data_IF_714870487428
#
_entry.id   IF_714870487428
#
_cell.length_a   1.000
_cell.length_b   1.000
_cell.length_c   1.000
_cell.angle_alpha   90.00
_cell.angle_beta   90.00
_cell.angle_gamma   90.00
#
_symmetry.space_group_name_H-M   'P 1'
#
loop_
_entity.id
_entity.type
_entity.pdbx_description
1 polymer ?
#
# COMPACT_ATOMS: atom_id res chain seq x y z
N UNK A 1 -65.41 81.64 -15.08
CA UNK A 1 -63.59 82.12 -15.32
C UNK A 1 -62.88 81.77 -13.56
N UNK A 2 -62.69 80.05 -13.83
CA UNK A 2 -61.99 79.88 -12.47
C UNK A 2 -60.25 79.89 -12.99
N UNK A 3 -59.98 80.29 -11.52
CA UNK A 3 -58.41 80.10 -11.50
C UNK A 3 -57.99 79.19 -11.30
N UNK A 4 -57.21 78.35 -11.93
CA UNK A 4 -56.12 77.57 -11.83
C UNK A 4 -55.05 77.82 -10.36
N UNK A 5 -55.23 76.59 -9.71
CA UNK A 5 -54.03 76.59 -8.81
C UNK A 5 -53.53 75.14 -8.85
N UNK A 6 -52.27 74.94 -9.22
CA UNK A 6 -51.64 73.52 -9.26
C UNK A 6 -50.87 73.37 -8.15
N UNK A 7 -51.03 71.86 -7.43
CA UNK A 7 -50.81 71.40 -6.50
C UNK A 7 -49.59 69.93 -6.86
N UNK A 8 -48.94 70.13 -6.63
CA UNK A 8 -47.80 68.99 -6.86
C UNK A 8 -47.96 68.02 -5.93
N UNK A 9 -48.07 67.04 -5.76
CA UNK A 9 -47.83 65.77 -4.88
C UNK A 9 -46.62 64.73 -5.59
N UNK A 10 -45.39 64.84 -4.54
CA UNK A 10 -44.67 64.48 -5.01
C UNK A 10 -44.49 62.88 -4.90
N UNK A 11 -44.50 62.18 -5.44
CA UNK A 11 -44.20 60.65 -5.20
C UNK A 11 -42.90 60.07 -4.76
N UNK A 12 -43.10 60.03 -3.31
CA UNK A 12 -41.65 59.49 -3.27
C UNK A 12 -41.34 58.21 -3.36
N UNK A 13 -40.75 57.75 -4.28
CA UNK A 13 -40.83 56.17 -5.01
C UNK A 13 -40.03 55.14 -3.43
N UNK A 14 -40.18 54.80 -2.59
CA UNK A 14 -39.45 53.71 -2.23
C UNK A 14 -38.62 52.45 -3.36
N UNK A 15 -37.53 52.54 -3.32
CA UNK A 15 -36.80 52.34 -4.25
C UNK A 15 -35.98 50.88 -3.11
N UNK A 16 -37.26 49.37 -3.09
CA UNK A 16 -36.56 48.14 -2.35
C UNK A 16 -35.93 48.05 -3.21
N UNK A 17 -34.30 48.53 -2.55
CA UNK A 17 -32.98 47.89 -3.32
C UNK A 17 -33.03 46.21 -2.39
N UNK A 18 -33.40 45.19 -3.26
CA UNK A 18 -32.86 44.07 -3.05
C UNK A 18 -31.68 43.77 -3.10
N UNK A 19 -30.93 43.85 -1.74
CA UNK A 19 -29.42 43.25 -1.81
C UNK A 19 -29.19 42.02 -2.54
N UNK A 20 -28.77 41.53 -3.61
CA UNK A 20 -28.40 40.13 -3.71
C UNK A 20 -27.48 40.43 -2.82
N UNK A 21 -27.32 39.97 -1.52
CA UNK A 21 -25.86 39.27 -1.21
C UNK A 21 -25.46 38.15 -1.80
N UNK A 22 -25.05 38.17 -3.04
CA UNK A 22 -24.15 36.34 -3.28
C UNK A 22 -23.09 36.34 -2.47
N UNK A 23 -23.59 35.44 -1.57
CA UNK A 23 -22.35 34.73 -0.91
C UNK A 23 -21.42 34.46 -1.96
N UNK A 24 -20.36 34.84 -1.83
CA UNK A 24 -19.38 33.53 -2.53
C UNK A 24 -18.95 33.02 -2.11
N UNK A 25 -19.63 31.49 -2.66
CA UNK A 25 -19.58 29.96 -2.30
C UNK A 25 -17.69 29.81 -1.85
N UNK A 26 -17.68 29.64 -0.44
CA UNK A 26 -16.42 28.98 -0.21
C UNK A 26 -15.64 28.10 -0.85
N UNK A 27 -14.47 28.21 -1.17
CA UNK A 27 -14.30 26.53 -2.06
C UNK A 27 -13.94 26.14 -1.09
N UNK A 28 -14.48 24.64 -0.86
CA UNK A 28 -14.28 23.68 0.29
C UNK A 28 -12.70 22.83 0.64
N UNK A 29 -12.24 23.15 1.28
CA UNK A 29 -10.69 22.74 1.58
C UNK A 29 -10.73 21.29 1.31
N UNK A 30 -9.27 20.88 1.13
CA UNK A 30 -9.28 19.52 0.74
C UNK A 30 -9.76 18.36 1.31
N UNK A 31 -9.48 19.01 2.91
CA UNK A 31 -10.13 18.02 4.05
C UNK A 31 -11.71 18.08 4.39
N UNK A 32 -12.29 19.33 3.89
CA UNK A 32 -13.71 19.37 3.60
C UNK A 32 -14.64 18.34 2.44
N UNK A 33 -14.16 18.86 1.47
CA UNK A 33 -14.12 17.72 0.51
C UNK A 33 -14.09 15.77 0.51
N UNK A 34 -12.99 15.84 0.83
CA UNK A 34 -12.40 14.26 1.33
C UNK A 34 -13.55 13.63 2.25
N UNK A 35 -13.95 14.84 3.52
CA UNK A 35 -14.61 13.88 4.46
C UNK A 35 -15.98 14.10 4.23
N UNK A 36 -16.27 15.29 2.87
CA UNK A 36 -17.43 14.74 2.02
C UNK A 36 -17.94 12.97 1.46
N UNK A 37 -17.06 12.67 0.61
CA UNK A 37 -16.53 11.46 0.52
C UNK A 37 -16.61 10.47 0.75
N UNK A 38 -15.81 10.41 2.24
CA UNK A 38 -16.07 9.93 3.18
C UNK A 38 -17.74 9.33 3.81
N UNK A 39 -18.53 10.82 3.78
CA UNK A 39 -19.71 10.25 4.50
C UNK A 39 -20.36 9.57 3.23
N UNK A 40 -20.41 9.74 2.19
CA UNK A 40 -21.12 9.31 0.39
C UNK A 40 -20.29 7.65 0.53
N UNK A 41 -19.64 7.31 1.24
CA UNK A 41 -19.30 5.86 1.21
C UNK A 41 -19.65 5.35 2.75
N UNK A 42 -20.60 5.79 3.70
CA UNK A 42 -21.40 5.73 4.73
C UNK A 42 -19.80 5.63 6.00
N UNK A 43 -18.70 5.87 5.88
CA UNK A 43 -17.75 6.41 6.55
C UNK A 43 -17.83 7.88 7.28
N UNK A 44 -17.66 7.60 8.90
CA UNK A 44 -17.53 9.10 9.49
C UNK A 44 -16.80 9.94 9.13
N UNK A 45 -16.75 10.56 9.21
CA UNK A 45 -15.11 11.84 8.87
C UNK A 45 -14.29 11.22 9.85
N UNK A 46 -15.46 11.61 11.16
CA UNK A 46 -14.17 11.62 12.78
C UNK A 46 -13.35 10.43 12.83
N UNK A 47 -13.77 9.93 12.57
CA UNK A 47 -13.05 8.40 12.37
C UNK A 47 -12.17 7.70 12.10
N UNK A 48 -11.90 8.46 10.84
CA UNK A 48 -10.66 8.57 9.62
C UNK A 48 -10.06 9.91 9.24
N UNK A 49 -8.39 9.35 9.91
CA UNK A 49 -7.57 10.41 9.63
C UNK A 49 -7.37 10.85 7.89
N UNK A 50 -7.86 12.17 7.82
CA UNK A 50 -7.16 12.57 6.35
C UNK A 50 -5.60 13.04 5.85
N UNK A 51 -4.83 12.18 5.62
CA UNK A 51 -3.62 12.20 5.73
C UNK A 51 -3.11 13.05 5.26
N UNK A 52 -3.44 14.21 4.02
CA UNK A 52 -2.73 14.72 3.04
C UNK A 52 -3.42 16.38 3.49
N UNK A 53 -4.51 16.70 4.89
CA UNK A 53 -4.87 17.73 5.63
C UNK A 53 -3.72 18.58 5.32
N UNK A 54 -3.91 19.85 5.36
CA UNK A 54 -2.81 20.90 5.64
C UNK A 54 -3.14 21.82 7.03
N UNK A 55 -2.35 21.92 7.55
CA UNK A 55 -2.93 23.09 8.78
C UNK A 55 -2.70 24.15 8.44
N UNK A 56 -2.90 25.05 9.80
CA UNK A 56 -2.79 26.58 9.56
C UNK A 56 -1.33 26.89 9.36
N UNK A 57 -0.75 26.33 10.25
CA UNK A 57 0.82 26.38 10.61
C UNK A 57 1.68 25.76 9.24
N UNK A 58 1.16 24.84 8.73
CA UNK A 58 1.52 24.18 7.72
C UNK A 58 1.40 25.24 6.35
N UNK A 59 0.03 25.79 6.18
CA UNK A 59 -0.47 26.78 5.10
C UNK A 59 0.41 28.29 5.22
N UNK A 60 0.85 28.53 6.46
CA UNK A 60 1.63 29.69 6.89
C UNK A 60 3.20 29.37 6.49
N UNK A 61 3.86 28.27 6.81
CA UNK A 61 4.72 28.08 6.39
C UNK A 61 5.21 28.04 4.62
N UNK A 62 4.59 27.45 4.09
CA UNK A 62 4.42 27.31 2.44
C UNK A 62 4.16 28.10 1.90
N UNK A 63 3.11 29.24 2.34
CA UNK A 63 2.84 30.09 1.19
C UNK A 63 4.02 31.24 1.40
N UNK A 64 5.05 31.40 2.71
CA UNK A 64 5.92 32.16 2.98
C UNK A 64 7.27 31.49 2.43
N UNK A 65 7.52 30.42 1.35
CA UNK A 65 8.95 29.55 1.33
C UNK A 65 8.35 29.73 -0.22
N UNK A 66 7.02 29.48 -0.72
CA UNK A 66 6.60 29.07 -2.26
C UNK A 66 5.84 30.07 -2.42
N UNK A 67 6.24 31.35 -3.49
CA UNK A 67 5.61 31.94 -4.08
C UNK A 67 4.20 31.84 -4.90
N UNK A 68 3.30 32.88 -4.96
CA UNK A 68 2.02 32.72 -5.57
C UNK A 68 2.82 32.42 -7.62
N UNK A 69 3.50 33.25 -7.77
CA UNK A 69 4.05 33.19 -9.04
C UNK A 69 4.58 31.97 -10.14
N UNK A 70 4.86 32.05 -11.08
CA UNK A 70 5.55 31.17 -12.09
C UNK A 70 4.68 29.76 -12.36
N UNK A 71 4.90 29.21 -12.81
CA UNK A 71 4.22 27.98 -13.72
C UNK A 71 3.42 26.52 -12.66
N UNK A 72 3.13 25.99 -13.14
CA UNK A 72 2.64 24.90 -11.49
C UNK A 72 4.72 24.05 -11.49
N UNK A 73 4.72 24.09 -12.93
CA UNK A 73 6.46 23.28 -12.37
C UNK A 73 7.03 23.75 -11.82
N UNK A 74 7.40 25.52 -12.24
CA UNK A 74 8.19 26.13 -10.80
C UNK A 74 8.12 25.92 -9.82
N UNK A 75 6.54 25.74 -9.46
CA UNK A 75 6.07 25.98 -7.62
C UNK A 75 6.46 24.63 -7.48
N UNK A 76 5.92 23.55 -8.22
CA UNK A 76 6.43 21.94 -7.67
C UNK A 76 7.87 22.12 -7.80
N UNK A 77 8.80 22.64 -8.49
CA UNK A 77 10.29 22.52 -7.91
C UNK A 77 10.55 23.54 -6.48
N UNK A 78 9.71 24.68 -6.48
CA UNK A 78 10.42 25.19 -5.37
C UNK A 78 9.81 24.56 -3.88
N UNK A 79 8.41 23.46 -3.92
CA UNK A 79 8.19 23.01 -3.12
C UNK A 79 8.97 21.93 -2.74
N UNK A 80 8.85 21.07 -3.72
CA UNK A 80 10.26 20.26 -3.26
C UNK A 80 11.73 20.43 -2.78
N UNK A 81 12.78 21.65 -3.09
CA UNK A 81 13.35 22.60 -2.32
C UNK A 81 13.08 22.81 -1.17
N UNK A 82 11.80 23.40 -0.88
CA UNK A 82 11.92 23.73 0.59
C UNK A 82 11.19 22.40 1.27
N UNK A 83 10.82 21.33 0.85
CA UNK A 83 10.70 20.50 1.42
C UNK A 83 12.14 19.67 1.64
N UNK A 84 13.00 19.63 1.05
CA UNK A 84 14.01 18.97 0.94
C UNK A 84 15.44 19.38 1.50
N UNK A 85 15.40 20.53 1.77
CA UNK A 85 16.07 21.65 1.76
C UNK A 85 16.78 21.84 3.03
N UNK A 86 18.11 22.17 3.44
CA UNK A 86 18.71 22.36 5.00
C UNK A 86 17.67 23.15 5.76
N UNK A 87 16.96 24.09 5.33
CA UNK A 87 16.08 25.09 5.84
C UNK A 87 14.85 24.36 5.60
N UNK A 88 14.12 23.48 5.23
CA UNK A 88 13.07 22.81 5.32
C UNK A 88 13.14 21.74 6.49
N UNK A 89 11.82 21.18 5.83
CA UNK A 89 11.12 19.83 7.21
C UNK A 89 12.61 18.94 7.86
N UNK A 90 13.20 18.75 6.63
CA UNK A 90 14.47 17.95 6.75
C UNK A 90 14.04 16.12 7.05
N UNK A 91 13.25 15.49 6.25
CA UNK A 91 12.79 14.26 6.14
C UNK A 91 14.22 13.29 6.01
N UNK A 92 13.29 12.28 7.06
CA UNK A 92 14.36 11.48 6.93
C UNK A 92 13.35 9.95 6.64
N UNK A 93 13.93 9.20 6.11
CA UNK A 93 13.26 7.93 5.36
C UNK A 93 13.11 7.13 6.41
N UNK A 94 12.17 6.22 7.18
CA UNK A 94 11.82 5.42 7.44
C UNK A 94 10.84 4.14 7.23
N UNK A 95 11.12 3.65 6.77
CA UNK A 95 9.70 2.47 6.34
C UNK A 95 9.27 1.88 7.19
N UNK A 96 9.00 1.65 8.75
CA UNK A 96 8.37 1.42 9.64
C UNK A 96 7.65 2.66 10.02
N UNK A 97 7.08 3.68 9.26
CA UNK A 97 6.86 4.74 9.73
C UNK A 97 5.69 5.19 9.17
N UNK A 98 4.60 4.97 9.09
CA UNK A 98 3.38 6.19 8.25
C UNK A 98 2.50 7.09 8.96
N UNK A 99 3.42 8.47 8.53
CA UNK A 99 2.95 9.78 8.87
C UNK A 99 1.44 10.61 8.32
N UNK A 100 0.61 10.65 8.86
CA UNK A 100 0.00 11.96 8.29
C UNK A 100 0.62 13.06 7.84
N UNK A 101 0.67 13.92 6.94
CA UNK A 101 1.63 15.09 6.94
C UNK A 101 1.71 16.31 7.68
N UNK A 102 0.85 16.26 8.97
CA UNK A 102 0.87 17.04 10.21
C UNK A 102 2.04 16.72 10.82
N UNK A 103 1.75 15.21 11.06
CA UNK A 103 2.91 14.26 11.57
C UNK A 103 4.62 14.04 11.04
N UNK A 104 4.02 14.22 9.85
CA UNK A 104 5.79 14.13 9.07
C UNK A 104 6.20 15.54 8.83
N UNK A 105 5.38 16.97 9.17
CA UNK A 105 5.85 18.13 9.08
C UNK A 105 6.81 18.29 10.55
N UNK A 106 6.18 18.10 11.32
CA UNK A 106 6.31 17.79 12.39
C UNK A 106 7.43 17.22 12.86
N UNK A 107 7.62 16.03 12.37
CA UNK A 107 8.91 14.94 13.22
C UNK A 107 10.03 15.15 12.31
N UNK A 108 9.65 14.98 10.66
CA UNK A 108 11.14 14.83 9.70
C UNK A 108 10.89 13.47 9.70
N UNK A 109 9.83 12.50 10.02
CA UNK A 109 9.90 11.50 9.71
C UNK A 109 9.37 10.79 8.65
N UNK A 110 9.66 9.81 7.76
CA UNK A 110 8.27 9.61 6.82
C UNK A 110 9.48 8.29 5.38
N UNK A 111 7.87 7.60 5.16
CA UNK A 111 7.95 6.57 4.24
C UNK A 111 7.49 7.12 3.10
N UNK A 112 7.59 6.37 1.63
CA UNK A 112 7.25 6.74 0.76
C UNK A 112 5.79 7.55 0.74
N UNK A 113 4.40 6.85 1.04
CA UNK A 113 3.25 7.08 1.24
C UNK A 113 3.27 8.71 2.37
N UNK A 114 3.67 8.16 3.33
CA UNK A 114 3.41 9.34 4.29
C UNK A 114 4.30 10.82 3.31
N UNK A 115 5.39 10.74 2.96
CA UNK A 115 5.92 11.85 1.76
C UNK A 115 4.73 12.01 0.94
N UNK A 116 4.52 11.41 0.17
CA UNK A 116 3.42 11.47 -0.65
C UNK A 116 1.95 12.43 -0.39
N UNK A 117 1.73 12.19 1.07
CA UNK A 117 0.79 12.99 1.85
C UNK A 117 1.18 14.37 2.19
N UNK A 118 2.15 14.41 2.74
CA UNK A 118 2.81 15.97 3.08
C UNK A 118 2.53 16.54 1.73
N UNK A 119 3.70 16.10 0.29
CA UNK A 119 4.11 16.89 -0.89
C UNK A 119 2.09 17.08 -1.96
N UNK A 120 1.44 16.06 -1.82
CA UNK A 120 0.22 16.45 -2.40
C UNK A 120 -0.94 17.03 -1.81
N UNK A 121 -0.93 17.51 -0.24
CA UNK A 121 -1.56 18.12 0.28
C UNK A 121 -0.78 19.61 0.54
N UNK A 122 0.11 19.82 0.12
CA UNK A 122 0.93 21.09 0.04
C UNK A 122 0.76 21.57 -1.35
N UNK A 123 1.13 20.73 -2.38
CA UNK A 123 0.86 21.03 -3.43
C UNK A 123 -0.59 21.68 -4.27
N UNK A 124 -1.66 20.44 -3.26
CA UNK A 124 -3.11 20.94 -3.85
C UNK A 124 -3.16 22.11 -3.18
N UNK A 125 -2.67 22.45 -1.93
CA UNK A 125 -3.03 23.89 -1.18
C UNK A 125 -2.50 24.52 -2.25
N UNK A 126 -1.64 24.84 -2.69
CA UNK A 126 -1.04 25.79 -3.70
C UNK A 126 -1.53 25.95 -5.29
N UNK A 127 -2.71 25.33 -4.89
CA UNK A 127 -3.84 25.49 -6.31
C UNK A 127 -2.72 24.12 -7.44
N UNK A 128 -2.02 23.52 -7.22
CA UNK A 128 -1.62 22.98 -8.25
C UNK A 128 -2.43 21.34 -8.33
N UNK A 129 -2.53 21.22 -9.63
CA UNK A 129 -3.48 19.76 -9.96
C UNK A 129 -2.48 18.39 -10.33
N UNK A 130 -2.18 18.41 -8.84
CA UNK A 130 -1.42 16.48 -8.81
C UNK A 130 -2.05 15.67 -7.76
N UNK A 131 -1.52 14.28 -8.17
CA UNK A 131 -2.74 13.19 -7.81
C UNK A 131 -1.71 12.13 -7.31
N UNK A 132 -2.25 11.42 -6.53
CA UNK A 132 -1.64 9.77 -5.94
C UNK A 132 -1.14 8.97 -7.21
N UNK A 133 -0.10 8.40 -6.99
CA UNK A 133 0.05 7.38 -8.19
C UNK A 133 0.55 6.90 -7.27
N UNK A 134 -0.05 4.77 -7.74
CA UNK A 134 0.86 3.84 -7.36
C UNK A 134 1.65 3.33 -8.36
N UNK A 135 2.41 2.27 -8.00
CA UNK A 135 3.52 1.65 -8.65
C UNK A 135 3.04 0.45 -8.28
N UNK A 136 2.35 -0.45 -9.47
CA UNK A 136 1.76 -1.83 -9.39
C UNK A 136 3.09 -2.75 -8.85
N UNK A 137 4.32 -2.42 -9.49
CA UNK A 137 5.42 -3.14 -9.40
C UNK A 137 5.78 -3.49 -7.71
N UNK A 138 5.44 -4.33 -6.97
CA UNK A 138 6.27 -4.85 -6.11
C UNK A 138 7.22 -4.64 -5.93
N UNK A 139 8.33 -3.75 -4.70
CA UNK A 139 9.75 -3.47 -4.80
C UNK A 139 10.07 -4.37 -3.92
N UNK A 140 9.23 -4.74 -3.40
CA UNK A 140 10.13 -5.77 -2.60
C UNK A 140 9.24 -6.63 -1.56
N UNK A 141 9.75 -7.98 -1.57
CA UNK A 141 8.68 -9.06 -0.78
C UNK A 141 9.65 -9.35 0.68
N UNK A 142 9.44 -9.17 1.53
CA UNK A 142 10.05 -9.42 2.61
C UNK A 142 9.39 -10.61 3.86
N UNK A 143 10.00 -11.48 4.54
CA UNK A 143 9.71 -12.53 5.38
C UNK A 143 9.71 -12.68 6.84
N UNK A 144 8.54 -11.88 7.31
CA UNK A 144 9.02 -11.26 8.92
C UNK A 144 8.38 -12.40 10.05
N UNK A 145 9.03 -13.39 10.01
CA UNK A 145 8.18 -14.21 11.01
C UNK A 145 7.13 -15.48 9.75
N UNK A 146 5.52 -15.14 10.50
CA UNK A 146 4.80 -15.94 9.54
C UNK A 146 4.53 -14.41 8.60
N UNK A 147 4.76 -13.39 8.72
CA UNK A 147 4.06 -12.69 7.27
C UNK A 147 4.74 -12.48 6.34
N UNK A 148 4.26 -12.25 4.98
CA UNK A 148 5.04 -11.65 4.04
C UNK A 148 4.71 -10.03 4.02
N UNK A 149 5.43 -9.39 4.03
CA UNK A 149 5.61 -7.81 3.63
C UNK A 149 5.61 -7.68 2.16
N UNK A 150 4.43 -7.24 1.58
CA UNK A 150 4.82 -6.82 0.13
C UNK A 150 5.04 -4.99 0.18
N UNK A 151 6.10 -4.72 -0.44
CA UNK A 151 6.32 -3.07 -0.05
C UNK A 151 5.89 -2.58 -1.50
N UNK A 152 4.93 -1.90 -1.71
CA UNK A 152 4.58 -1.21 -2.80
C UNK A 152 5.11 0.19 -2.94
N UNK A 153 5.68 0.84 -3.66
CA UNK A 153 5.88 2.10 -4.15
C UNK A 153 4.85 3.40 -4.60
N UNK A 154 4.10 4.13 -3.55
CA UNK A 154 3.64 5.20 -4.10
C UNK A 154 4.00 6.67 -4.28
N UNK A 155 3.77 7.15 -5.04
CA UNK A 155 4.25 8.93 -5.38
C UNK A 155 3.81 9.91 -5.97
N UNK A 156 3.66 10.51 -6.62
CA UNK A 156 3.11 11.96 -7.16
C UNK A 156 2.97 12.01 -8.47
N UNK A 157 2.24 12.10 -8.96
CA UNK A 157 1.72 12.56 -10.38
C UNK A 157 0.85 13.98 -10.52
N UNK A 158 1.48 14.83 -11.90
CA UNK A 158 1.16 15.97 -12.08
C UNK A 158 1.31 15.68 -13.57
N UNK A 159 0.37 16.93 -13.93
CA UNK A 159 -0.01 16.74 -15.64
C UNK A 159 -1.17 16.03 -16.35
N UNK A 160 -1.29 15.55 -17.41
CA UNK A 160 -2.28 15.07 -18.49
C UNK A 160 -2.22 14.18 -18.45
N UNK A 161 -3.07 12.59 -18.60
CA UNK A 161 -3.09 11.49 -18.62
C UNK A 161 -2.05 10.73 -19.45
N UNK A 162 -2.08 11.45 -20.72
CA UNK A 162 -0.89 11.26 -21.94
C UNK A 162 0.63 12.01 -21.55
N UNK A 163 0.54 13.05 -20.52
CA UNK A 163 1.74 13.25 -20.44
C UNK A 163 1.94 13.48 -18.93
N UNK A 164 1.73 12.16 -18.29
CA UNK A 164 2.10 12.42 -16.69
C UNK A 164 3.68 12.34 -16.33
N UNK A 165 3.85 13.48 -15.94
CA UNK A 165 5.54 13.22 -15.01
C UNK A 165 5.11 12.85 -13.62
N UNK A 166 5.88 11.91 -13.04
CA UNK A 166 5.96 11.09 -11.97
C UNK A 166 7.61 12.34 -10.84
N UNK A 167 6.87 12.66 -9.70
CA UNK A 167 7.86 13.28 -8.98
C UNK A 167 8.23 12.04 -7.41
N UNK A 168 9.61 11.50 -7.98
CA UNK A 168 10.16 10.53 -7.11
C UNK A 168 10.97 11.88 -6.16
N UNK A 169 10.72 10.74 -4.91
CA UNK A 169 11.23 11.68 -3.41
C UNK A 169 12.36 10.91 -3.10
N UNK A 170 12.57 9.65 -3.73
CA UNK A 170 13.95 8.90 -3.44
C UNK A 170 15.50 9.68 -4.55
N UNK A 171 16.76 10.09 -3.40
CA UNK A 171 17.96 9.84 -3.72
C UNK A 171 18.23 8.97 -4.83
N UNK A 172 17.46 8.13 -5.49
CA UNK A 172 17.96 7.17 -6.23
C UNK A 172 16.63 6.74 -6.61
N UNK A 173 16.27 7.02 -8.31
CA UNK A 173 15.42 6.77 -8.95
C UNK A 173 15.64 5.02 -9.25
N UNK A 174 13.76 4.65 -9.15
CA UNK A 174 13.60 3.33 -9.02
C UNK A 174 13.89 2.28 -10.21
N UNK A 175 14.62 3.33 -11.37
CA UNK A 175 13.99 2.75 -12.56
C UNK A 175 13.28 3.04 -13.04
N UNK A 176 12.81 3.25 -14.23
CA UNK A 176 11.68 3.21 -15.46
C UNK A 176 10.34 2.75 -14.63
N UNK A 177 9.78 3.73 -14.04
CA UNK A 177 8.00 3.08 -13.51
C UNK A 177 7.73 2.49 -14.92
N UNK A 178 6.85 0.84 -14.16
CA UNK A 178 5.60 0.32 -15.44
C UNK A 178 4.32 0.45 -14.57
N UNK A 179 3.21 0.61 -15.23
CA UNK A 179 2.29 -0.35 -14.22
C UNK A 179 2.23 1.45 -13.50
N UNK A 180 2.43 2.29 -14.09
CA UNK A 180 1.47 3.66 -12.86
C UNK A 180 0.14 3.66 -13.14
N UNK A 181 -0.32 3.45 -11.90
CA UNK A 181 -1.83 3.69 -11.47
C UNK A 181 -1.95 5.49 -10.81
N UNK A 182 -2.92 5.93 -11.42
CA UNK A 182 -3.88 7.15 -10.68
C UNK A 182 -4.60 6.62 -9.64
N UNK A 183 -4.55 7.39 -8.31
CA UNK A 183 -5.78 6.28 -7.11
C UNK A 183 -6.03 7.78 -6.99
N UNK A 184 -7.38 7.42 -6.43
CA UNK A 184 -8.22 8.35 -5.57
C UNK A 184 -7.91 8.53 -4.01
N UNK A 185 -8.07 9.66 -3.79
CA UNK A 185 -8.03 10.10 -2.55
C UNK A 185 -8.19 9.55 -1.45
N UNK A 186 -9.98 8.69 -1.39
CA UNK A 186 -10.32 7.90 -0.60
C UNK A 186 -9.50 6.87 -0.25
N UNK A 187 -8.84 6.20 -1.65
CA UNK A 187 -7.47 4.94 -2.20
C UNK A 187 -6.52 5.50 -0.66
N UNK A 188 -5.98 6.75 -0.92
CA UNK A 188 -5.15 7.20 -0.29
C UNK A 188 -5.37 7.40 1.38
N UNK A 189 -6.32 7.44 1.48
CA UNK A 189 -6.91 7.30 3.02
C UNK A 189 -6.94 5.75 3.69
N UNK A 190 -7.77 5.13 2.88
CA UNK A 190 -7.47 3.31 3.20
C UNK A 190 -6.30 3.33 3.06
N UNK A 191 -5.40 3.33 2.17
CA UNK A 191 -3.78 2.60 2.37
C UNK A 191 -3.10 3.62 3.26
N UNK A 192 -3.70 4.83 3.94
CA UNK A 192 -2.64 5.28 4.90
C UNK A 192 -2.98 4.15 6.63
N UNK A 193 -4.75 4.00 6.67
CA UNK A 193 -5.07 3.70 7.45
C UNK A 193 -4.64 1.87 7.53
N UNK A 194 -4.36 1.13 6.37
CA UNK A 194 -3.59 0.14 5.67
C UNK A 194 -2.42 -0.32 6.50
N UNK A 195 -1.68 0.83 6.11
CA UNK A 195 -0.36 0.75 6.45
C UNK A 195 -0.12 0.81 8.14
N UNK A 196 -0.94 1.87 8.74
CA UNK A 196 -1.19 1.80 10.03
C UNK A 196 -2.02 0.30 11.06
N UNK A 197 -2.68 -0.02 10.62
CA UNK A 197 -3.01 -1.65 11.27
C UNK A 197 -2.01 -2.11 10.98
N UNK A 198 -1.14 -2.52 9.76
CA UNK A 198 0.21 -3.36 9.60
C UNK A 198 1.23 -3.47 10.25
N UNK A 199 1.32 -2.20 10.69
CA UNK A 199 2.24 -1.73 11.56
C UNK A 199 2.00 -1.98 13.35
N UNK A 200 0.91 -1.86 13.33
CA UNK A 200 0.54 -2.17 14.83
C UNK A 200 0.04 -4.30 15.04
N UNK A 201 0.25 -4.65 13.99
CA UNK A 201 -0.27 -5.97 13.75
C UNK A 201 1.27 -6.36 14.02
N UNK A 202 2.39 -5.91 13.18
CA UNK A 202 3.64 -5.91 13.59
C UNK A 202 4.35 -6.20 14.88
N UNK A 203 3.97 -5.23 15.50
CA UNK A 203 3.70 -4.71 16.80
C UNK A 203 3.23 -5.74 17.97
N UNK A 204 2.12 -6.34 17.43
CA UNK A 204 1.09 -7.50 18.32
C UNK A 204 -0.22 -6.95 18.88
N UNK A 205 -0.37 -5.56 18.53
CA UNK A 205 -1.57 -4.85 19.08
C UNK A 205 -2.98 -5.04 17.78
N UNK A 206 -3.23 -6.52 18.04
CA UNK A 206 -3.70 -6.83 16.86
C UNK A 206 -5.10 -6.39 16.90
N UNK A 207 -6.17 -6.02 18.48
CA UNK A 207 -7.48 -5.67 18.74
C UNK A 207 -7.32 -4.25 17.62
N UNK A 208 -6.48 -3.30 18.11
CA UNK A 208 -6.43 -1.94 16.92
C UNK A 208 -5.99 -1.99 15.52
N UNK A 209 -5.36 -2.77 15.82
CA UNK A 209 -4.80 -3.45 13.88
C UNK A 209 -6.22 -3.76 13.15
N UNK A 210 -6.80 -4.71 14.02
CA UNK A 210 -8.20 -4.89 13.97
C UNK A 210 -8.90 -3.56 12.71
N UNK A 211 -8.84 -2.32 14.15
CA UNK A 211 -9.91 -1.21 13.92
C UNK A 211 -9.76 -1.13 12.59
N UNK A 212 -8.17 -0.22 12.60
CA UNK A 212 -7.95 0.34 11.37
C UNK A 212 -7.71 -0.25 10.18
N UNK A 213 -7.80 -1.70 9.68
CA UNK A 213 -7.87 -2.35 8.77
C UNK A 213 -9.31 -2.79 8.30
N UNK A 214 -10.41 -2.50 9.50
CA UNK A 214 -11.74 -2.60 9.33
C UNK A 214 -12.38 -1.14 8.82
N UNK A 215 -11.55 -0.10 9.02
CA UNK A 215 -11.63 0.93 8.53
C UNK A 215 -11.17 0.86 7.03
N UNK A 216 -10.05 0.99 6.79
CA UNK A 216 -9.23 0.84 5.51
C UNK A 216 -9.98 -0.21 4.65
N UNK A 217 -10.50 -1.06 4.74
CA UNK A 217 -11.17 -1.89 4.07
C UNK A 217 -12.60 -1.25 3.25
N UNK A 218 -13.56 -0.72 4.71
CA UNK A 218 -14.53 -0.04 4.58
C UNK A 218 -14.83 1.44 3.39
N UNK A 219 -13.47 2.06 3.67
CA UNK A 219 -13.17 3.41 2.81
C UNK A 219 -12.65 2.71 1.45
N UNK A 220 -12.08 1.78 1.70
CA UNK A 220 -12.12 1.38 -0.05
C UNK A 220 -11.92 -0.11 0.05
N UNK A 221 -13.14 -0.25 -0.03
CA UNK A 221 -13.99 -2.19 -0.70
C UNK A 221 -12.71 -2.90 -1.53
N UNK A 222 -12.25 -1.60 -2.44
CA UNK A 222 -11.30 -2.32 -3.63
C UNK A 222 -10.15 -2.73 -3.68
N UNK A 223 -9.70 -2.37 -2.38
CA UNK A 223 -8.13 -1.81 -1.53
C UNK A 223 -8.00 -3.86 -1.48
N UNK A 224 -7.15 -4.40 -2.42
CA UNK A 224 -7.04 -5.93 -1.76
C UNK A 224 -5.88 -6.05 -0.48
N UNK A 225 -4.75 -5.19 -0.56
CA UNK A 225 -4.13 -5.11 0.60
C UNK A 225 -4.20 -5.07 2.05
N UNK A 226 -5.56 -4.47 2.52
CA UNK A 226 -6.13 -4.00 3.65
C UNK A 226 -6.97 -5.12 3.60
N UNK A 227 -7.58 -5.98 2.74
CA UNK A 227 -8.24 -7.56 2.91
C UNK A 227 -7.39 -8.04 3.53
N UNK A 228 -6.52 -8.46 2.92
CA UNK A 228 -5.27 -9.80 3.10
C UNK A 228 -4.70 -8.99 4.39
N UNK A 229 -4.44 -8.23 4.98
CA UNK A 229 -3.93 -7.45 6.34
C UNK A 229 -5.11 -7.84 7.63
N UNK A 230 -6.00 -7.45 7.13
CA UNK A 230 -7.49 -7.98 8.00
C UNK A 230 -7.42 -9.39 8.24
N UNK A 231 -7.61 -10.23 7.22
CA UNK A 231 -7.22 -11.32 7.19
C UNK A 231 -6.75 -12.28 8.08
N UNK A 232 -5.33 -11.55 8.15
CA UNK A 232 -4.06 -11.92 9.36
C UNK A 232 -4.66 -11.58 10.58
N UNK A 233 -4.66 -10.73 10.50
CA UNK A 233 -4.98 -10.37 12.61
C UNK A 233 -6.64 -10.81 12.40
N UNK A 234 -7.67 -10.85 11.90
CA UNK A 234 -8.20 -11.81 12.27
C UNK A 234 -7.78 -12.99 12.72
N UNK A 235 -7.49 -14.36 11.67
CA UNK A 235 -6.82 -15.32 12.13
C UNK A 235 -5.58 -15.16 13.22
N UNK A 236 -4.81 -14.17 13.56
CA UNK A 236 -4.05 -14.37 14.68
C UNK A 236 -5.24 -14.17 16.04
N UNK A 237 -6.24 -13.68 16.02
CA UNK A 237 -7.26 -13.12 16.42
C UNK A 237 -8.13 -15.10 16.78
N UNK A 238 -7.41 -15.50 15.79
CA UNK A 238 -8.83 -17.19 15.99
C UNK A 238 -9.63 -17.04 15.23
N UNK A 239 -10.24 -16.01 14.73
CA UNK A 239 -11.26 -15.31 13.90
C UNK A 239 -11.38 -16.06 12.48
N UNK A 240 -10.96 -17.56 12.37
CA UNK A 240 -10.63 -18.41 11.23
C UNK A 240 -11.67 -17.92 10.16
N UNK A 241 -13.32 -17.80 10.69
CA UNK A 241 -14.27 -17.96 9.41
C UNK A 241 -13.94 -16.30 8.76
N UNK A 242 -13.83 -15.18 9.69
CA UNK A 242 -13.75 -13.52 9.58
C UNK A 242 -12.66 -13.50 8.34
N UNK A 243 -11.17 -14.28 8.76
CA UNK A 243 -10.01 -14.16 8.22
C UNK A 243 -10.01 -15.17 6.65
N UNK A 244 -10.69 -16.13 6.94
CA UNK A 244 -11.44 -16.50 5.04
C UNK A 244 -11.96 -16.07 4.44
N UNK A 245 -13.41 -15.25 4.76
CA UNK A 245 -13.88 -14.13 4.26
C UNK A 245 -13.25 -12.94 3.65
N UNK A 246 -12.22 -12.23 4.66
CA UNK A 246 -11.13 -11.77 4.56
C UNK A 246 -10.45 -11.54 3.45
N UNK A 247 -9.63 -12.72 3.44
CA UNK A 247 -8.69 -13.12 2.12
C UNK A 247 -9.57 -13.36 0.65
N UNK A 248 -11.09 -14.00 0.69
CA UNK A 248 -11.96 -14.27 0.24
C UNK A 248 -12.38 -13.02 -0.99
N UNK A 249 -12.47 -11.88 -0.12
CA UNK A 249 -13.04 -10.52 -0.69
C UNK A 249 -11.81 -9.42 -1.36
N UNK A 250 -10.31 -9.99 -0.62
CA UNK A 250 -9.20 -9.45 -1.33
C UNK A 250 -8.84 -9.93 -3.07
N UNK A 251 -9.33 -11.40 -3.19
CA UNK A 251 -9.23 -11.84 -4.59
C UNK A 251 -10.39 -11.68 -5.52
N UNK A 252 -11.50 -11.52 -4.83
CA UNK A 252 -12.51 -10.74 -5.43
C UNK A 252 -12.42 -8.87 -6.00
N UNK A 253 -11.65 -8.41 -4.88
CA UNK A 253 -11.19 -6.93 -5.38
C UNK A 253 -10.03 -7.14 -6.32
N UNK A 254 -9.12 -7.93 -6.32
CA UNK A 254 -8.48 -8.18 -6.83
C UNK A 254 -7.33 -9.44 -7.16
N UNK A 255 -7.94 -10.49 -8.51
CA UNK A 255 -7.62 -12.24 -8.33
C UNK A 255 -6.17 -12.16 -8.57
N UNK A 256 -5.02 -11.06 -8.62
CA UNK A 256 -3.79 -11.52 -8.43
C UNK A 256 -3.17 -11.23 -7.79
N UNK A 257 -4.00 -10.89 -6.50
CA UNK A 257 -3.21 -10.26 -4.83
C UNK A 257 -3.00 -11.75 -4.20
N UNK A 258 -1.44 -12.09 -5.28
CA UNK A 258 -0.93 -13.73 -4.54
C UNK A 258 -1.15 -13.52 -2.96
N UNK A 259 -0.69 -12.24 -1.75
CA UNK A 259 -0.85 -12.99 -0.70
C UNK A 259 -1.90 -13.69 -0.23
N UNK A 260 -3.19 -13.14 -1.01
CA UNK A 260 -4.55 -13.72 -0.56
C UNK A 260 -4.30 -15.32 -0.63
N UNK A 261 -3.77 -15.40 -1.86
CA UNK A 261 -3.90 -17.21 -1.93
C UNK A 261 -3.25 -17.93 -1.21
N UNK A 262 -1.66 -17.64 -0.76
CA UNK A 262 -0.78 -18.30 0.33
C UNK A 262 -2.04 -18.50 1.72
N UNK A 263 -2.09 -16.60 2.06
CA UNK A 263 -2.85 -17.31 3.69
C UNK A 263 -4.48 -17.77 3.47
N UNK A 264 -5.26 -17.79 2.46
CA UNK A 264 -5.76 -18.81 2.41
C UNK A 264 -5.56 -20.43 2.15
N UNK A 265 -4.86 -20.43 1.32
CA UNK A 265 -4.14 -22.15 0.98
C UNK A 265 -3.94 -22.22 2.70
N UNK A 266 -2.64 -21.65 3.18
CA UNK A 266 -2.39 -21.97 4.38
C UNK A 266 -3.52 -22.25 5.64
N UNK A 267 -5.00 -21.38 5.15
CA UNK A 267 -6.29 -21.58 6.30
C UNK A 267 -6.81 -22.91 6.05
N UNK A 268 -7.04 -22.97 4.86
CA UNK A 268 -7.65 -23.61 3.84
C UNK A 268 -7.13 -25.23 5.01
N UNK A 269 -5.91 -25.54 4.21
CA UNK A 269 -4.78 -26.31 4.72
C UNK A 269 -5.08 -27.15 6.42
N UNK A 270 -5.27 -25.72 7.54
CA UNK A 270 -4.82 -26.19 8.46
C UNK A 270 -6.64 -26.40 9.27
N UNK A 271 -7.73 -26.17 8.03
CA UNK A 271 -9.10 -26.71 8.54
C UNK A 271 -9.06 -28.27 7.63
N UNK A 272 -8.75 -28.46 7.31
CA UNK A 272 -8.27 -29.69 6.32
C UNK A 272 -8.91 -30.16 5.07
N UNK A 273 -9.49 -28.80 4.22
CA UNK A 273 -10.11 -28.29 3.90
C UNK A 273 -9.39 -28.56 2.18
N UNK A 274 -8.96 -30.20 1.51
CA UNK A 274 -7.90 -30.17 0.65
C UNK A 274 -8.70 -29.97 -0.58
N UNK A 275 -9.69 -29.98 -0.75
CA UNK A 275 -10.36 -30.08 -2.25
C UNK A 275 -10.14 -28.21 -2.94
N UNK A 276 -10.39 -27.07 -1.66
CA UNK A 276 -10.94 -26.05 -1.54
C UNK A 276 -9.46 -25.18 -2.37
N UNK A 277 -8.37 -26.08 -1.04
CA UNK A 277 -7.14 -25.79 -1.72
C UNK A 277 -6.85 -25.99 -3.15
N UNK A 278 -7.48 -26.85 -3.97
CA UNK A 278 -6.98 -26.92 -5.31
C UNK A 278 -8.07 -26.67 -6.19
N UNK A 279 -8.87 -25.86 -5.88
CA UNK A 279 -9.75 -25.29 -6.62
C UNK A 279 -8.80 -23.65 -6.44
N UNK A 280 -8.60 -22.96 -5.37
CA UNK A 280 -7.41 -22.35 -5.14
C UNK A 280 -6.05 -22.14 -6.14
N UNK A 281 -5.62 -23.40 -6.25
CA UNK A 281 -4.83 -23.47 -6.96
C UNK A 281 -4.82 -23.25 -8.34
N UNK A 282 -5.89 -23.95 -8.55
CA UNK A 282 -5.99 -24.18 -10.36
C UNK A 282 -7.22 -22.01 -10.85
N UNK A 283 -7.85 -21.96 -9.59
CA UNK A 283 -7.88 -20.14 -9.85
C UNK A 283 -6.73 -19.41 -10.08
N UNK A 284 -5.36 -19.52 -9.51
CA UNK A 284 -4.35 -18.99 -9.45
C UNK A 284 -2.98 -19.68 -10.45
N UNK A 285 -3.30 -20.55 -10.82
CA UNK A 285 -2.63 -21.03 -12.00
C UNK A 285 -3.68 -20.13 -13.23
N UNK A 286 -4.93 -19.72 -13.16
CA UNK A 286 -4.86 -19.63 -14.29
C UNK A 286 -5.07 -17.22 -14.77
N UNK A 287 -4.29 -17.51 -13.24
CA UNK A 287 -4.48 -16.07 -12.77
C UNK A 287 -2.21 -15.67 -13.09
N UNK A 288 -1.82 -16.91 -13.25
CA UNK A 288 -0.03 -16.70 -13.57
C UNK A 288 0.49 -16.08 -13.92
N UNK A 289 0.17 -15.11 -14.74
CA UNK A 289 1.30 -14.74 -15.67
C UNK A 289 1.19 -12.80 -15.34
N UNK A 290 0.67 -12.61 -14.07
CA UNK A 290 0.27 -11.45 -13.40
C UNK A 290 1.08 -11.39 -11.69
N UNK A 291 1.75 -12.57 -11.38
CA UNK A 291 2.18 -12.57 -10.34
C UNK A 291 4.48 -12.65 -10.41
N UNK A 292 4.88 -11.77 -9.79
CA UNK A 292 5.88 -11.80 -9.64
C UNK A 292 6.69 -12.13 -8.36
N UNK A 293 6.07 -12.38 -7.64
CA UNK A 293 6.69 -13.07 -6.23
C UNK A 293 7.30 -14.63 -5.99
N UNK A 294 8.30 -14.55 -5.41
CA UNK A 294 8.90 -15.79 -5.79
C UNK A 294 8.59 -16.73 -4.16
N UNK A 295 8.18 -16.15 -2.69
CA UNK A 295 7.67 -16.64 -1.88
C UNK A 295 6.36 -17.75 -2.25
N UNK A 296 5.57 -16.81 -2.81
CA UNK A 296 4.13 -17.42 -3.64
C UNK A 296 4.48 -18.76 -3.98
N UNK A 297 5.30 -18.65 -4.91
CA UNK A 297 5.48 -20.03 -5.83
C UNK A 297 5.51 -20.96 -4.99
N UNK A 298 7.01 -20.97 -4.00
CA UNK A 298 7.64 -21.57 -2.77
C UNK A 298 6.24 -21.88 -2.12
N UNK A 299 5.13 -21.59 -1.71
CA UNK A 299 4.28 -22.02 -0.85
C UNK A 299 3.55 -23.20 -1.60
N UNK A 300 3.00 -22.67 -2.43
CA UNK A 300 2.94 -23.49 -3.07
C UNK A 300 3.36 -24.79 -3.71
N UNK A 301 4.64 -25.01 -4.23
CA UNK A 301 4.91 -26.17 -4.02
C UNK A 301 5.38 -26.88 -2.99
N UNK A 302 5.19 -25.96 -1.78
CA UNK A 302 5.41 -26.51 -0.58
C UNK A 302 3.88 -27.70 -0.34
N UNK A 303 3.10 -27.23 -0.50
CA UNK A 303 1.78 -27.20 -0.16
C UNK A 303 1.17 -28.83 -1.49
N UNK A 304 1.93 -28.09 -2.85
CA UNK A 304 1.87 -29.70 -3.57
C UNK A 304 2.79 -30.78 -3.45
N UNK A 305 4.07 -30.76 -2.33
CA UNK A 305 4.83 -31.29 -2.01
C UNK A 305 4.18 -32.23 -0.99
N UNK A 306 3.26 -31.82 -0.41
CA UNK A 306 2.69 -32.26 1.10
C UNK A 306 1.67 -33.23 0.53
N UNK A 307 0.77 -32.65 -0.35
CA UNK A 307 -0.01 -33.75 -1.30
C UNK A 307 0.19 -35.02 -1.97
N UNK A 308 1.90 -34.62 -2.33
CA UNK A 308 2.78 -35.79 -2.80
C UNK A 308 2.34 -35.50 -4.27
N UNK A 309 2.29 -34.79 -4.61
CA UNK A 309 1.86 -34.06 -6.45
C UNK A 309 3.15 -33.41 -6.57
N UNK A 310 4.13 -34.18 -6.99
CA UNK A 310 5.87 -34.24 -6.55
C UNK A 310 6.51 -33.22 -7.94
N UNK A 311 5.47 -33.56 -8.97
CA UNK A 311 5.73 -32.78 -10.19
C UNK A 311 5.30 -31.59 -10.51
N UNK A 312 4.25 -30.87 -9.85
CA UNK A 312 3.54 -29.99 -9.90
C UNK A 312 4.16 -29.29 -8.68
N UNK A 313 4.82 -30.08 -7.50
CA UNK A 313 5.90 -28.99 -6.53
C UNK A 313 6.75 -28.47 -7.19
N UNK A 314 7.45 -29.29 -8.19
CA UNK A 314 8.65 -28.70 -9.11
C UNK A 314 8.52 -27.75 -10.38
N UNK A 315 7.46 -28.06 -10.42
CA UNK A 315 6.86 -26.62 -11.54
C UNK A 315 6.84 -25.41 -10.91
N UNK A 316 6.12 -25.20 -9.76
CA UNK A 316 5.87 -24.08 -8.63
C UNK A 316 7.55 -23.76 -8.21
N UNK A 317 8.31 -24.99 -6.95
CA UNK A 317 9.39 -24.54 -6.91
C UNK A 317 10.79 -23.61 -8.23
N UNK A 318 10.89 -24.23 -9.64
CA UNK A 318 11.84 -23.68 -10.58
C UNK A 318 10.88 -22.72 -10.75
N UNK A 319 9.52 -21.98 -10.45
CA UNK A 319 9.16 -20.62 -10.99
C UNK A 319 9.73 -20.20 -9.88
N UNK A 320 9.30 -19.97 -8.62
CA UNK A 320 10.22 -19.13 -6.92
C UNK A 320 11.45 -18.81 -7.71
N UNK A 321 12.23 -20.03 -8.22
CA UNK A 321 13.73 -20.09 -8.75
C UNK A 321 14.15 -18.86 -9.68
N UNK A 322 13.14 -18.93 -10.85
CA UNK A 322 13.29 -17.91 -11.77
C UNK A 322 13.05 -16.75 -11.41
N UNK A 323 12.31 -16.89 -10.31
CA UNK A 323 11.75 -15.09 -9.98
C UNK A 323 12.96 -14.60 -8.92
N UNK A 324 13.24 -15.11 -8.06
CA UNK A 324 14.47 -15.12 -7.21
C UNK A 324 15.45 -16.05 -7.12
N UNK A 325 16.51 -15.92 -7.69
CA UNK A 325 17.63 -17.05 -7.50
C UNK A 325 18.38 -17.14 -6.17
N UNK A 326 18.16 -15.95 -5.56
CA UNK A 326 18.73 -15.53 -4.53
C UNK A 326 18.40 -16.37 -3.09
N UNK A 327 17.45 -17.50 -3.20
CA UNK A 327 16.13 -17.58 -2.05
C UNK A 327 17.02 -18.94 -1.72
N UNK A 328 17.53 -18.97 -0.51
CA UNK A 328 18.26 -20.13 0.09
C UNK A 328 17.07 -21.06 0.26
N UNK A 329 16.30 -20.58 0.70
CA UNK A 329 14.48 -21.23 0.97
C UNK A 329 14.45 -22.33 -0.42
N UNK A 330 13.95 -21.66 -1.37
CA UNK A 330 13.29 -22.26 -2.67
C UNK A 330 14.69 -23.17 -3.09
N UNK A 331 15.92 -22.76 -2.90
CA UNK A 331 17.05 -24.23 -3.24
C UNK A 331 16.79 -25.72 -2.25
N UNK A 332 16.28 -25.43 -0.89
CA UNK A 332 15.86 -26.42 0.19
C UNK A 332 14.86 -26.83 0.28
N UNK A 333 14.20 -26.27 -0.50
CA UNK A 333 12.56 -27.26 -0.95
C UNK A 333 13.41 -28.35 -2.17
N UNK A 334 13.98 -27.75 -3.55
CA UNK A 334 14.39 -28.51 -4.56
C UNK A 334 15.20 -29.21 -3.81
N UNK A 335 15.69 -29.40 -3.08
CA UNK A 335 16.42 -30.34 -2.26
C UNK A 335 15.51 -31.34 -1.75
N UNK A 336 14.58 -30.97 -0.56
CA UNK A 336 13.43 -31.64 0.08
C UNK A 336 12.92 -32.72 -0.91
N UNK A 337 12.50 -32.02 -2.48
CA UNK A 337 11.46 -32.55 -3.18
C UNK A 337 13.01 -33.56 -4.07
N UNK A 338 13.95 -33.28 -4.02
CA UNK A 338 14.40 -34.47 -4.46
C UNK A 338 14.96 -35.21 -3.64
N UNK A 339 14.78 -35.38 -2.29
CA UNK A 339 14.80 -36.68 -1.43
C UNK A 339 13.37 -37.05 -1.87
N UNK A 340 12.25 -36.62 -1.44
CA UNK A 340 11.05 -36.99 -1.44
C UNK A 340 10.75 -38.17 -3.16
N UNK A 341 12.19 -38.29 -4.26
CA UNK A 341 11.81 -38.65 -5.53
C UNK A 341 13.08 -39.50 -5.32
N UNK A 342 13.72 -39.85 -4.14
CA UNK A 342 14.71 -40.78 -4.19
C UNK A 342 15.58 -40.37 -4.52
N UNK A 343 16.37 -39.03 -5.02
CA UNK A 343 17.30 -38.37 -5.68
C UNK A 343 18.42 -37.53 -5.05
N UNK A 344 18.95 -38.73 -4.05
CA UNK A 344 19.71 -38.33 -2.63
C UNK A 344 20.75 -37.32 -3.17
N UNK A 345 21.76 -37.47 -4.65
CA UNK A 345 22.78 -36.80 -5.06
C UNK A 345 22.27 -35.29 -5.49
N UNK A 346 20.77 -35.10 -6.25
CA UNK A 346 20.42 -33.73 -7.16
C UNK A 346 20.05 -33.31 -5.37
N UNK A 347 19.69 -33.72 -4.20
CA UNK A 347 18.96 -33.23 -3.09
C UNK A 347 20.20 -32.49 -2.04
N UNK A 348 21.60 -32.59 -1.96
CA UNK A 348 23.26 -32.74 -1.83
C UNK A 348 23.35 -31.78 -2.71
N UNK A 349 23.18 -31.78 -4.00
CA UNK A 349 23.68 -30.16 -4.93
C UNK A 349 23.11 -29.51 -4.48
N UNK A 350 21.06 -29.16 -4.42
CA UNK A 350 20.08 -28.44 -3.94
C UNK A 350 21.01 -27.50 -2.76
N UNK A 351 21.07 -28.40 -1.69
CA UNK A 351 21.72 -27.87 -0.25
C UNK A 351 23.03 -27.05 -0.37
N UNK A 352 23.71 -27.65 -1.31
CA UNK A 352 25.48 -27.15 -1.46
C UNK A 352 24.96 -25.36 -1.88
N UNK A 353 23.71 -25.30 -3.06
CA UNK A 353 23.42 -23.87 -3.31
C UNK A 353 23.31 -23.29 -2.34
N UNK A 354 21.68 -23.77 -1.17
CA UNK A 354 20.91 -22.98 -0.50
C UNK A 354 22.17 -22.97 0.62
N UNK A 355 22.81 -23.57 1.13
CA UNK A 355 24.23 -22.97 2.32
C UNK A 355 24.69 -21.87 1.49
N UNK A 356 25.02 -21.99 0.83
CA UNK A 356 25.94 -20.66 0.22
C UNK A 356 24.93 -19.30 0.15
N UNK A 357 23.82 -19.57 -0.15
CA UNK A 357 23.00 -18.22 0.11
C UNK A 357 22.27 -17.63 1.55
N UNK A 358 22.09 -18.97 2.38
CA UNK A 358 21.76 -18.92 3.90
C UNK A 358 22.10 -19.82 4.30
N UNK A 359 23.24 -20.24 5.33
CA UNK A 359 23.19 -21.58 5.95
C UNK A 359 22.44 -21.51 7.31
N UNK A 360 22.14 -20.27 7.76
CA UNK A 360 21.55 -20.24 9.24
C UNK A 360 19.55 -20.73 8.61
N UNK A 361 19.38 -20.23 7.80
CA UNK A 361 18.04 -20.38 7.06
C UNK A 361 17.30 -21.92 7.64
N UNK A 362 16.19 -21.72 8.55
CA UNK A 362 15.63 -22.84 9.27
C UNK A 362 15.89 -23.94 7.98
N UNK A 363 15.02 -23.84 6.87
CA UNK A 363 14.57 -25.07 5.72
C UNK A 363 15.90 -25.63 5.70
N UNK A 364 17.54 -24.96 5.25
CA UNK A 364 18.46 -25.83 5.09
C UNK A 364 18.82 -26.32 6.17
N UNK A 365 18.48 -25.81 7.45
CA UNK A 365 19.20 -26.65 8.56
C UNK A 365 18.78 -27.97 8.56
N UNK A 366 16.93 -28.13 8.26
CA UNK A 366 16.11 -29.13 8.67
C UNK A 366 16.75 -30.19 7.44
N UNK A 367 17.21 -29.29 5.88
CA UNK A 367 17.78 -30.69 5.06
C UNK A 367 18.68 -30.69 5.15
N UNK A 368 19.43 -29.98 6.09
CA UNK A 368 21.08 -30.66 6.05
C UNK A 368 21.23 -31.68 6.85
N UNK A 369 19.98 -31.89 8.00
CA UNK A 369 19.90 -32.70 8.96
C UNK A 369 19.56 -34.05 8.34
N UNK A 370 18.43 -34.04 7.95
CA UNK A 370 17.66 -34.71 6.67
C UNK A 370 19.11 -35.61 6.03
N UNK A 371 19.75 -35.02 5.60
CA UNK A 371 21.26 -35.37 4.53
C UNK A 371 22.16 -35.89 5.41
N UNK A 372 22.24 -35.39 6.92
CA UNK A 372 23.14 -35.78 7.28
C UNK A 372 24.97 -35.25 7.06
N UNK A 373 24.68 -33.78 6.37
CA UNK A 373 25.40 -33.15 6.39
C UNK A 373 25.93 -32.43 7.21
N UNK A 374 26.88 -31.85 7.26
CA UNK A 374 27.37 -30.83 8.47
C UNK A 374 27.53 -29.73 7.87
N UNK A 375 26.84 -28.44 8.40
CA UNK A 375 26.76 -27.37 7.94
C UNK A 375 28.41 -25.93 8.36
N UNK A 376 28.37 -25.00 7.57
CA UNK A 376 29.36 -24.11 7.67
C UNK A 376 28.77 -23.61 9.28
N UNK A 377 29.83 -23.07 9.89
CA UNK A 377 29.25 -22.16 11.23
C UNK A 377 28.25 -20.89 10.66
N UNK A 378 27.35 -20.34 10.76
CA UNK A 378 26.37 -19.23 10.92
C UNK A 378 27.30 -18.00 10.47
N UNK A 379 27.47 -17.68 9.35
CA UNK A 379 28.25 -16.48 9.26
C UNK A 379 27.22 -15.03 9.48
N UNK A 380 27.16 -14.20 10.65
CA UNK A 380 26.47 -13.50 10.63
C UNK A 380 26.86 -12.77 9.41
N UNK A 381 24.95 -12.23 8.80
CA UNK A 381 25.03 -11.25 7.66
C UNK A 381 25.46 -9.68 8.01
N UNK A 382 26.47 -9.10 7.01
CA UNK A 382 26.43 -7.82 7.62
C UNK A 382 25.16 -6.86 7.33
#
# INVERSE_FOLDING_TARGET
>A
MRRLRAAGLVLAGASLLSSCAATSARIPTLAERTAEQLRQRGVDPTAAAIPFAITPEMHTWLFARVGRGGGAQERLSSLLRSLLGKDGVRLVYESGYTGTAEEVFRSGRANCLSFAHLFVGMARELGMPVYFLRVQQVTSFAKEGDLIVASGHITAGYGPPNDRRVLEFTEQPLGPYHGLEEISDLTAVALFHSNRGAELLRQGELSEARRWLELAARIDPDLPDAWVNLGVVRRRLRDLAGAEAAYRRALEADPTTFAAYQNLASLLQFLGRTREVQELLELLDRNRNRSRNPFSYLALGDLSLREGRLDEAERFYRRALRLDSSQAETQAALGELALARGREREARQHLRKAVRLDAGHPRVVRLAQRLSAKLPPATARP
#
